data_IF_550963012035
#
_entry.id   IF_550963012035
#
_cell.length_a   1.000
_cell.length_b   1.000
_cell.length_c   1.000
_cell.angle_alpha   90.00
_cell.angle_beta   90.00
_cell.angle_gamma   90.00
#
_symmetry.space_group_name_H-M   'P 1'
#
loop_
_entity.id
_entity.type
_entity.pdbx_description
1 polymer ?
#
# COMPACT_ATOMS: atom_id res chain seq x y z
N UNK A 1 2.01 19.15 -15.83
CA UNK A 1 1.96 17.42 -15.83
C UNK A 1 0.35 17.55 -15.09
N UNK A 2 0.19 18.00 -14.18
CA UNK A 2 -1.02 17.55 -13.11
C UNK A 2 -1.52 18.66 -13.26
N UNK A 3 -1.50 20.08 -13.41
CA UNK A 3 -2.15 21.02 -13.55
C UNK A 3 -1.75 21.91 -12.18
N UNK A 4 -2.33 21.18 -10.91
CA UNK A 4 -1.77 21.60 -9.45
C UNK A 4 -1.33 20.72 -8.67
N UNK A 5 -1.10 21.03 -7.37
CA UNK A 5 -0.48 20.11 -6.29
C UNK A 5 -1.62 19.69 -5.61
N UNK A 6 -3.48 20.12 -5.66
CA UNK A 6 -3.87 19.45 -5.11
C UNK A 6 -4.44 18.16 -5.91
N UNK A 7 -3.85 18.26 -7.22
CA UNK A 7 -4.90 17.44 -8.16
C UNK A 7 -3.83 16.07 -7.93
N UNK A 8 -2.34 16.05 -7.01
CA UNK A 8 -1.65 14.77 -6.91
C UNK A 8 -2.32 14.46 -5.38
N UNK A 9 -3.62 14.91 -4.93
CA UNK A 9 -4.20 14.45 -3.63
C UNK A 9 -5.59 13.01 -3.77
N UNK A 10 -5.25 11.94 -3.55
CA UNK A 10 -5.62 10.59 -3.49
C UNK A 10 -5.61 9.92 -4.72
N UNK A 11 -4.37 10.64 -5.60
CA UNK A 11 -3.62 9.32 -6.47
C UNK A 11 -3.18 7.94 -6.36
N UNK A 12 -3.10 7.01 -6.92
CA UNK A 12 -2.74 5.86 -6.66
C UNK A 12 -1.11 5.43 -6.43
N UNK A 13 -0.49 5.01 -5.83
CA UNK A 13 0.98 4.61 -6.44
C UNK A 13 1.43 3.43 -7.16
N UNK A 14 0.82 3.27 -7.99
CA UNK A 14 0.96 2.66 -9.32
C UNK A 14 1.08 3.23 -10.32
N UNK A 15 0.06 4.63 -10.31
CA UNK A 15 0.25 5.28 -11.13
C UNK A 15 1.80 6.42 -11.15
N UNK A 16 1.69 6.66 -9.72
CA UNK A 16 3.59 6.90 -9.50
C UNK A 16 4.52 6.24 -10.03
N UNK A 17 4.17 4.48 -9.75
CA UNK A 17 5.43 3.73 -10.49
C UNK A 17 5.67 3.91 -12.21
N UNK A 18 4.14 3.78 -12.49
CA UNK A 18 4.23 3.77 -14.07
C UNK A 18 4.95 4.84 -14.30
N UNK A 19 4.13 6.32 -14.17
CA UNK A 19 5.08 7.44 -14.26
C UNK A 19 6.69 7.69 -14.52
N UNK A 20 7.10 7.65 -13.62
CA UNK A 20 8.61 7.43 -12.74
C UNK A 20 9.35 6.69 -13.82
N UNK A 21 8.85 5.27 -13.95
CA UNK A 21 9.40 4.11 -14.72
C UNK A 21 9.25 3.87 -16.00
N UNK A 22 7.92 4.53 -16.81
CA UNK A 22 7.45 3.66 -17.98
C UNK A 22 7.32 2.14 -18.01
N UNK A 23 7.08 1.64 -16.36
CA UNK A 23 7.15 0.32 -16.71
C UNK A 23 6.05 -0.73 -16.29
N UNK A 24 5.39 -1.59 -15.74
CA UNK A 24 3.99 -2.07 -15.09
C UNK A 24 4.14 -2.42 -13.83
N UNK A 25 3.26 -1.35 -13.42
CA UNK A 25 2.49 -2.18 -11.99
C UNK A 25 2.13 -3.35 -11.90
N UNK A 26 2.17 -4.13 -10.73
CA UNK A 26 1.69 -5.52 -10.52
C UNK A 26 1.04 -5.10 -8.65
N UNK A 27 0.27 -5.55 -8.70
CA UNK A 27 -0.30 -4.91 -7.05
C UNK A 27 -1.05 -6.54 -6.42
N UNK A 28 -0.91 -6.88 -5.51
CA UNK A 28 -0.81 -8.10 -5.01
C UNK A 28 -1.63 -8.38 -3.45
N UNK A 29 -3.07 -8.64 -3.06
CA UNK A 29 -3.85 -8.67 -1.93
C UNK A 29 -3.23 -9.66 -1.02
N UNK A 30 -2.72 -8.89 0.17
CA UNK A 30 -1.75 -9.95 1.13
C UNK A 30 -2.66 -10.77 1.56
N UNK A 31 -4.15 -10.94 1.83
CA UNK A 31 -4.70 -11.90 2.29
C UNK A 31 -5.01 -12.97 1.53
N UNK A 32 -4.66 -12.91 0.06
CA UNK A 32 -4.39 -13.79 -0.94
C UNK A 32 -3.18 -14.10 -1.73
N UNK A 33 -2.42 -13.73 -0.40
CA UNK A 33 -1.29 -13.74 -1.47
C UNK A 33 -0.36 -15.37 -1.67
N UNK A 34 -0.07 -15.20 -3.09
CA UNK A 34 1.12 -16.46 -3.03
C UNK A 34 2.05 -16.91 -2.50
N UNK A 35 1.97 -18.51 -2.36
CA UNK A 35 3.35 -18.60 -0.79
C UNK A 35 4.63 -18.34 -1.75
N UNK A 36 4.62 -17.48 -2.56
CA UNK A 36 6.13 -16.91 -3.52
C UNK A 36 6.35 -15.78 -3.34
N UNK A 37 5.49 -14.86 -2.56
CA UNK A 37 5.31 -13.54 -2.42
C UNK A 37 6.71 -13.11 -1.88
N UNK A 38 7.58 -13.69 -1.17
CA UNK A 38 8.67 -13.09 -0.04
C UNK A 38 10.04 -13.49 -1.66
N UNK A 39 10.03 -14.33 -2.48
CA UNK A 39 11.24 -14.34 -3.54
C UNK A 39 10.33 -13.12 -4.25
N UNK A 40 9.23 -13.01 -5.04
CA UNK A 40 8.85 -11.85 -5.64
C UNK A 40 9.84 -10.83 -5.17
N UNK A 41 9.62 -10.10 -4.12
CA UNK A 41 10.00 -8.70 -3.40
C UNK A 41 11.37 -9.07 -3.45
N UNK A 42 11.84 -10.12 -2.84
CA UNK A 42 13.48 -9.88 -2.95
C UNK A 42 13.82 -9.56 -4.84
N UNK A 43 13.41 -10.46 -5.44
CA UNK A 43 13.67 -10.23 -6.60
C UNK A 43 13.36 -8.92 -7.47
N UNK A 44 12.14 -8.44 -6.94
CA UNK A 44 11.98 -7.10 -7.43
C UNK A 44 12.69 -5.67 -6.38
N UNK A 45 13.11 -6.29 -5.81
CA UNK A 45 14.40 -4.73 -4.97
C UNK A 45 16.00 -5.73 -5.75
N UNK A 46 15.74 -6.39 -5.62
CA UNK A 46 17.09 -6.93 -6.67
C UNK A 46 17.34 -6.18 -8.10
N UNK A 47 16.31 -6.04 -8.78
CA UNK A 47 15.90 -5.35 -9.82
C UNK A 47 16.23 -4.28 -9.66
N UNK A 48 15.74 -3.21 -8.72
CA UNK A 48 15.83 -1.85 -8.46
C UNK A 48 14.12 -1.66 -8.84
N UNK A 49 13.15 -2.74 -9.25
CA UNK A 49 11.83 -2.05 -8.73
C UNK A 49 11.21 -1.25 -8.18
N UNK A 50 10.58 -0.27 -7.77
CA UNK A 50 9.71 0.06 -6.57
C UNK A 50 8.30 -0.91 -6.51
N UNK A 51 8.62 -0.75 -5.07
CA UNK A 51 7.69 -1.42 -4.25
C UNK A 51 6.77 -0.66 -2.90
N UNK A 52 5.74 -0.60 -3.16
CA UNK A 52 4.90 0.19 -1.95
C UNK A 52 4.07 -0.90 -1.59
N UNK A 53 3.22 -0.70 -0.20
CA UNK A 53 2.39 -1.27 0.79
C UNK A 53 1.72 -0.12 1.39
N UNK A 54 0.73 -0.40 1.02
CA UNK A 54 -0.58 0.27 2.38
C UNK A 54 -1.72 -0.61 3.04
N UNK A 55 -2.42 -0.30 4.07
CA UNK A 55 -3.14 -0.39 4.84
C UNK A 55 -4.60 -0.32 4.81
N UNK A 56 -5.57 -1.19 4.05
CA UNK A 56 -7.10 -1.25 3.75
C UNK A 56 -7.68 -0.23 4.93
N UNK A 57 -8.57 0.30 4.91
CA UNK A 57 -9.56 0.83 5.87
C UNK A 57 -10.62 -0.37 6.12
N UNK A 58 -11.08 -1.23 5.10
CA UNK A 58 -11.75 -1.73 5.17
C UNK A 58 -11.36 -3.05 6.16
N UNK A 59 -10.04 -3.33 7.04
CA UNK A 59 -9.49 -4.44 7.61
C UNK A 59 -9.92 -4.64 9.16
N UNK A 60 -11.04 -3.47 9.33
CA UNK A 60 -11.59 -3.60 10.47
C UNK A 60 -13.19 -4.07 10.78
N UNK A 61 -13.93 -4.53 9.28
CA UNK A 61 -14.92 -5.23 9.53
C UNK A 61 -15.54 -6.08 10.05
N UNK A 62 -14.66 -7.27 10.27
CA UNK A 62 -14.33 -8.39 11.70
C UNK A 62 -14.14 -7.92 13.05
N UNK A 63 -13.80 -7.22 13.11
CA UNK A 63 -13.04 -6.72 14.63
C UNK A 63 -14.58 -5.37 15.03
N UNK A 64 -14.54 -4.89 14.25
CA UNK A 64 -15.64 -3.84 14.81
C UNK A 64 -17.51 -4.15 14.56
N UNK A 65 -17.51 -5.42 14.56
CA UNK A 65 -19.01 -5.19 13.97
C UNK A 65 -20.08 -4.89 15.30
N UNK A 66 -19.36 -4.60 16.72
CA UNK A 66 -20.19 -3.99 17.89
C UNK A 66 -20.28 -2.39 17.85
N UNK A 67 -19.80 -1.68 17.16
CA UNK A 67 -20.02 -0.22 16.97
C UNK A 67 -20.09 0.28 15.45
N UNK A 68 -21.77 0.51 15.45
CA UNK A 68 -21.91 1.01 13.93
C UNK A 68 -21.46 2.49 13.99
N UNK A 69 -20.11 2.18 13.33
CA UNK A 69 -19.59 3.18 12.75
C UNK A 69 -19.13 3.10 11.18
N UNK A 70 -19.47 3.27 10.98
CA UNK A 70 -19.31 3.54 9.16
C UNK A 70 -18.77 4.98 9.01
N UNK A 71 -17.79 5.46 9.07
CA UNK A 71 -17.60 6.25 8.73
C UNK A 71 -16.54 6.21 7.46
N UNK A 72 -16.73 6.67 6.43
CA UNK A 72 -15.46 6.76 5.46
C UNK A 72 -14.26 7.76 5.51
N UNK A 73 -13.98 8.55 6.68
CA UNK A 73 -13.75 9.73 6.98
C UNK A 73 -12.21 8.98 8.17
N UNK A 74 -11.66 7.86 8.42
CA UNK A 74 -10.73 7.43 8.63
C UNK A 74 -9.56 7.23 8.11
N UNK A 75 -9.24 8.27 7.02
CA UNK A 75 -7.64 8.29 6.34
C UNK A 75 -6.65 8.31 7.11
N UNK A 76 -5.87 8.02 7.29
CA UNK A 76 -4.24 8.76 8.51
C UNK A 76 -4.58 7.93 9.59
N UNK A 77 -5.63 7.21 10.24
CA UNK A 77 -5.80 6.40 11.68
C UNK A 77 -4.20 5.95 11.63
N UNK A 78 -3.84 6.31 12.82
CA UNK A 78 -2.82 5.61 13.24
C UNK A 78 -3.28 4.42 14.32
N UNK A 79 -2.85 3.10 14.24
CA UNK A 79 -2.65 1.77 15.35
C UNK A 79 -2.04 1.95 16.19
N UNK A 80 -2.73 1.25 16.85
CA UNK A 80 -1.89 0.78 18.74
C UNK A 80 -0.14 0.59 18.24
N UNK A 81 0.56 -0.01 17.30
CA UNK A 81 1.42 -0.24 16.58
C UNK A 81 2.45 0.38 16.13
N UNK A 82 1.15 1.98 16.06
CA UNK A 82 1.90 3.26 15.48
C UNK A 82 1.87 2.75 13.71
N UNK A 83 1.09 2.62 12.89
CA UNK A 83 1.22 2.20 11.68
C UNK A 83 0.09 3.11 10.95
N UNK A 84 0.28 4.09 10.26
CA UNK A 84 -1.02 4.90 9.40
C UNK A 84 -1.85 3.64 8.39
N UNK A 85 -2.85 3.86 8.53
CA UNK A 85 -4.04 3.42 7.98
C UNK A 85 -4.26 4.41 6.54
N UNK A 86 -5.14 3.39 5.39
CA UNK A 86 -4.97 4.52 3.99
C UNK A 86 -3.66 4.96 3.58
N UNK A 87 -2.54 5.11 3.96
CA UNK A 87 -1.33 5.67 4.08
C UNK A 87 -0.39 4.79 3.46
N UNK A 88 0.23 5.31 1.79
CA UNK A 88 1.47 4.35 1.31
C UNK A 88 3.10 4.38 1.93
N UNK A 89 3.01 3.27 2.54
CA UNK A 89 4.57 3.16 2.78
C UNK A 89 5.36 2.58 1.70
N UNK A 90 6.51 2.39 1.79
CA UNK A 90 7.56 2.09 0.63
C UNK A 90 8.23 0.87 1.11
N UNK A 91 8.50 -0.18 0.08
CA UNK A 91 9.12 -1.45 0.77
C UNK A 91 10.50 -0.94 0.01
N UNK A 92 11.42 -1.26 1.07
CA UNK A 92 12.89 -0.82 0.82
C UNK A 92 13.89 -1.87 1.39
N UNK A 93 13.56 -3.12 1.88
CA UNK A 93 14.38 -4.14 1.83
C UNK A 93 14.06 -5.53 2.28
N UNK A 94 14.69 -6.76 2.00
CA UNK A 94 13.61 -7.86 2.14
C UNK A 94 15.12 -9.04 2.72
N UNK A 95 15.06 -9.26 4.02
CA UNK A 95 16.50 -10.60 4.43
C UNK A 95 16.00 -11.00 4.81
N UNK A 96 15.77 -12.30 5.11
CA UNK A 96 15.85 -13.89 5.78
C UNK A 96 17.03 -13.77 7.21
N UNK A 97 17.03 -14.09 8.07
CA UNK A 97 18.13 -14.12 9.37
C UNK A 97 17.55 -15.11 10.14
#
# INVERSE_FOLDING_TARGET
LNGSYEFLSGGTTTEGFEDFTGGLAEWYELQKAPQRLFKIIQKALQKGSLLGCSIDEATLTEIFLHLHITNAAETEVVTSQKLVKGHTYSVTGAEEV
#
